data_IF_391351719257
#
_entry.id   IF_391351719257
#
_cell.length_a   1.000
_cell.length_b   1.000
_cell.length_c   1.000
_cell.angle_alpha   90.00
_cell.angle_beta   90.00
_cell.angle_gamma   90.00
#
_symmetry.space_group_name_H-M   'P 1'
#
loop_
_entity.id
_entity.type
_entity.pdbx_description
1 polymer ?
#
# COMPACT_ATOMS: atom_id res chain seq x y z
N UNK A 1 -22.90 -0.77 8.02
CA UNK A 1 -23.43 -0.23 6.58
C UNK A 1 -22.42 1.01 6.27
N UNK A 2 -21.78 1.33 4.88
CA UNK A 2 -20.91 2.20 4.89
C UNK A 2 -21.68 3.53 5.19
N UNK A 3 -20.19 4.63 5.82
CA UNK A 3 -20.79 5.81 6.25
C UNK A 3 -21.04 6.66 5.43
N UNK A 4 -20.46 6.85 3.97
CA UNK A 4 -20.85 7.62 2.60
C UNK A 4 -21.59 5.89 1.56
N UNK A 5 -22.52 5.99 1.05
CA UNK A 5 -23.33 5.23 0.55
C UNK A 5 -22.42 5.38 -1.41
N UNK A 6 -21.84 4.22 -1.76
CA UNK A 6 -20.62 4.14 -3.14
C UNK A 6 -22.16 4.33 -3.95
N UNK A 7 -21.69 5.56 -4.92
CA UNK A 7 -22.41 6.24 -5.96
C UNK A 7 -22.82 4.83 -7.04
N UNK A 8 -24.30 4.23 -7.55
CA UNK A 8 -24.63 3.59 -8.04
C UNK A 8 -23.89 3.17 -9.25
N UNK A 9 -23.50 2.24 -9.82
CA UNK A 9 -22.60 2.27 -11.54
C UNK A 9 -23.59 3.11 -12.45
N UNK A 10 -24.89 3.16 -12.56
CA UNK A 10 -25.72 3.49 -13.52
C UNK A 10 -25.92 4.65 -13.16
N UNK A 11 -25.31 5.49 -12.13
CA UNK A 11 -25.63 6.82 -11.58
C UNK A 11 -24.26 7.62 -11.79
N UNK A 12 -23.63 6.69 -11.75
CA UNK A 12 -22.13 7.58 -12.19
C UNK A 12 -21.86 8.46 -13.66
N UNK A 13 -21.24 9.33 -13.66
CA UNK A 13 -20.50 10.40 -14.82
C UNK A 13 -20.26 9.16 -15.86
N UNK A 14 -20.46 9.46 -17.15
CA UNK A 14 -19.47 8.87 -18.10
C UNK A 14 -17.97 8.06 -17.81
N UNK A 15 -17.23 9.53 -17.75
CA UNK A 15 -15.89 9.40 -17.61
C UNK A 15 -15.73 8.23 -16.14
N UNK A 16 -16.28 8.76 -14.77
CA UNK A 16 -16.13 7.84 -13.87
C UNK A 16 -16.78 5.94 -13.98
N UNK A 17 -17.78 6.00 -14.64
CA UNK A 17 -18.33 4.72 -14.96
C UNK A 17 -16.60 3.66 -16.09
N UNK A 18 -16.55 4.72 -17.14
CA UNK A 18 -15.50 4.05 -17.91
C UNK A 18 -13.91 3.73 -17.47
N UNK A 19 -13.51 5.17 -16.16
CA UNK A 19 -12.27 4.54 -15.64
C UNK A 19 -12.67 3.18 -14.70
N UNK A 20 -13.18 3.20 -14.14
CA UNK A 20 -13.80 1.63 -13.01
C UNK A 20 -14.16 0.64 -13.75
N UNK A 21 -14.87 0.72 -14.90
CA UNK A 21 -15.06 -0.44 -15.79
C UNK A 21 -13.63 -1.29 -16.08
N UNK A 22 -13.17 -0.15 -16.99
CA UNK A 22 -11.74 -0.94 -17.76
C UNK A 22 -10.60 -0.95 -16.31
N UNK A 23 -10.56 -0.44 -15.47
CA UNK A 23 -9.67 -0.67 -14.28
C UNK A 23 -10.19 -2.11 -13.48
N UNK A 24 -11.31 -2.72 -13.67
CA UNK A 24 -11.62 -3.80 -13.12
C UNK A 24 -11.86 -4.83 -14.32
N UNK A 25 -12.04 -4.35 -15.05
CA UNK A 25 -11.48 -5.71 -16.69
C UNK A 25 -10.34 -6.01 -16.66
N UNK A 26 -9.08 -4.44 -16.60
CA UNK A 26 -7.63 -5.17 -16.36
C UNK A 26 -7.43 -5.10 -15.64
N UNK A 27 -8.46 -5.60 -14.44
CA UNK A 27 -7.29 -6.74 -12.79
C UNK A 27 -6.65 -5.44 -11.99
N UNK A 28 -6.78 -3.92 -12.46
CA UNK A 28 -5.90 -2.84 -11.69
C UNK A 28 -6.92 -2.55 -10.43
N UNK A 29 -8.10 -2.81 -10.26
CA UNK A 29 -8.82 -3.34 -8.86
C UNK A 29 -9.86 -4.14 -9.01
N UNK A 30 -9.64 -4.54 -7.57
CA UNK A 30 -10.36 -6.03 -7.14
C UNK A 30 -11.90 -5.83 -7.15
N UNK A 31 -12.73 -4.83 -7.02
CA UNK A 31 -14.02 -4.00 -6.57
C UNK A 31 -14.09 -3.05 -6.98
N UNK A 32 -15.03 -2.64 -7.67
CA UNK A 32 -15.63 -1.13 -8.36
C UNK A 32 -15.89 -0.44 -7.10
N UNK A 33 -15.91 -1.15 -5.94
CA UNK A 33 -17.05 -0.49 -4.48
C UNK A 33 -16.11 1.31 -3.88
N UNK A 34 -14.95 1.17 -3.92
CA UNK A 34 -14.01 1.86 -3.30
C UNK A 34 -14.09 3.33 -4.42
N UNK A 35 -13.63 2.80 -5.47
CA UNK A 35 -13.92 3.73 -6.93
C UNK A 35 -15.19 4.80 -6.54
N UNK A 36 -16.80 4.21 -6.77
CA UNK A 36 -17.63 4.30 -6.68
C UNK A 36 -17.64 5.22 -5.39
N UNK A 37 -16.92 5.56 -4.78
CA UNK A 37 -17.28 6.65 -3.60
C UNK A 37 -16.07 7.40 -4.07
N UNK A 38 -15.10 7.42 -4.66
CA UNK A 38 -14.21 8.42 -5.10
C UNK A 38 -14.65 9.22 -6.27
N UNK A 39 -15.79 8.61 -6.94
CA UNK A 39 -16.07 8.69 -7.94
C UNK A 39 -17.51 10.23 -7.36
N UNK A 40 -17.24 10.42 -6.16
CA UNK A 40 -17.65 11.75 -5.82
C UNK A 40 -16.71 13.10 -6.01
N UNK A 41 -15.37 13.32 -6.23
CA UNK A 41 -14.70 13.68 -6.80
C UNK A 41 -13.77 13.20 -8.19
N UNK A 42 -14.78 13.19 -8.91
CA UNK A 42 -13.77 12.25 -10.48
C UNK A 42 -12.80 13.02 -10.71
N UNK A 43 -12.04 14.20 -10.33
CA UNK A 43 -10.69 14.55 -10.41
C UNK A 43 -9.92 13.79 -9.59
N UNK A 44 -10.02 13.47 -8.46
CA UNK A 44 -9.44 12.69 -7.29
C UNK A 44 -9.13 11.17 -8.58
N UNK A 45 -10.25 11.13 -8.27
CA UNK A 45 -10.49 9.16 -9.30
C UNK A 45 -9.35 8.90 -10.10
N UNK A 46 -10.03 10.19 -10.98
CA UNK A 46 -9.12 10.46 -12.38
C UNK A 46 -7.11 10.12 -12.23
N UNK A 47 -6.75 11.00 -11.52
CA UNK A 47 -5.13 11.01 -10.72
C UNK A 47 -4.97 9.96 -10.34
N UNK A 48 -5.83 9.39 -9.00
CA UNK A 48 -5.66 8.08 -8.62
C UNK A 48 -5.35 6.91 -9.59
N UNK A 49 -6.30 6.83 -10.94
CA UNK A 49 -6.22 5.58 -11.67
C UNK A 49 -4.79 5.94 -13.03
N UNK A 50 -4.54 7.25 -13.24
CA UNK A 50 -3.54 7.63 -13.80
C UNK A 50 -2.03 6.82 -12.84
N UNK A 51 -1.95 7.42 -11.49
CA UNK A 51 -0.83 7.05 -10.75
C UNK A 51 -0.95 5.70 -10.97
N UNK A 52 -2.10 5.03 -10.64
CA UNK A 52 -1.90 3.63 -10.76
C UNK A 52 -1.46 2.49 -11.57
N UNK A 53 -2.19 3.47 -12.82
CA UNK A 53 -1.57 2.72 -14.25
C UNK A 53 -0.18 2.86 -14.56
N UNK A 54 0.25 3.99 -14.02
CA UNK A 54 2.27 4.09 -13.96
C UNK A 54 2.28 2.80 -13.23
N UNK A 55 2.32 2.23 -12.32
CA UNK A 55 2.84 0.62 -11.52
C UNK A 55 3.08 -0.31 -12.43
N UNK A 56 2.28 -0.31 -13.94
CA UNK A 56 2.87 -1.19 -14.51
C UNK A 56 3.62 -0.63 -15.46
N UNK A 57 4.45 0.32 -15.24
CA UNK A 57 5.35 1.02 -16.84
C UNK A 57 5.84 1.72 -16.32
N UNK A 58 7.32 2.42 -16.13
CA UNK A 58 8.09 3.03 -16.12
C UNK A 58 8.47 3.32 -14.45
N UNK A 59 8.02 2.64 -13.52
CA UNK A 59 8.36 2.91 -11.91
C UNK A 59 10.08 2.11 -11.75
N UNK A 60 10.93 2.81 -10.59
CA UNK A 60 11.88 2.63 -10.71
C UNK A 60 12.07 1.14 -9.52
N UNK A 61 11.00 1.32 -8.39
CA UNK A 61 11.14 -0.14 -7.61
C UNK A 61 10.47 -1.23 -8.79
N UNK A 62 10.49 -2.16 -8.65
CA UNK A 62 10.43 -3.32 -8.95
C UNK A 62 9.31 -3.92 -8.90
N UNK A 63 8.21 -4.54 -9.47
CA UNK A 63 6.98 -4.94 -9.34
C UNK A 63 6.57 -5.43 -7.84
N UNK A 64 7.36 -6.35 -7.45
CA UNK A 64 7.65 -7.15 -6.08
C UNK A 64 7.47 -6.21 -5.55
N UNK A 65 8.68 -5.47 -4.91
CA UNK A 65 8.42 -4.26 -3.78
C UNK A 65 7.19 -3.53 -3.68
N UNK A 66 7.13 -3.02 -5.00
CA UNK A 66 5.55 -2.24 -4.70
C UNK A 66 4.31 -3.01 -4.40
N UNK A 67 4.42 -4.47 -4.44
CA UNK A 67 3.41 -5.03 -4.35
C UNK A 67 3.10 -5.57 -2.65
N UNK A 68 4.96 -6.17 -2.66
CA UNK A 68 4.65 -6.49 -0.50
C UNK A 68 4.42 -4.96 0.34
N UNK A 69 4.84 -3.57 -0.40
CA UNK A 69 4.84 -2.21 0.22
C UNK A 69 2.92 -2.46 0.74
N UNK A 70 1.82 -2.53 -1.16
CA UNK A 70 0.60 -2.85 -0.68
C UNK A 70 -0.05 -3.36 0.47
N UNK A 71 0.44 -4.15 0.23
CA UNK A 71 0.12 -5.76 0.98
C UNK A 71 0.58 -5.26 2.20
N UNK A 72 1.78 -4.79 3.12
CA UNK A 72 1.83 -4.49 4.30
C UNK A 72 1.32 -3.44 4.61
N UNK A 73 1.13 -2.17 3.52
CA UNK A 73 0.52 -1.02 3.96
C UNK A 73 -1.24 -1.63 4.28
N UNK A 74 -1.86 -2.47 3.49
CA UNK A 74 -3.22 -3.18 3.69
C UNK A 74 -3.30 -3.72 4.78
N UNK A 75 -2.50 -4.39 5.37
CA UNK A 75 -2.37 -4.76 6.86
C UNK A 75 -2.19 -4.20 8.00
N UNK A 76 -1.25 -2.81 8.14
CA UNK A 76 -1.41 -1.42 8.72
C UNK A 76 -2.51 -0.75 8.66
N UNK A 77 -3.06 -0.54 7.84
CA UNK A 77 -4.23 -0.23 6.96
C UNK A 77 -5.96 -0.77 7.58
N UNK A 78 -5.50 -2.50 7.68
CA UNK A 78 -6.98 -3.21 8.13
C UNK A 78 -7.76 -3.48 6.92
N UNK A 79 -7.07 -3.18 5.93
CA UNK A 79 -8.14 -3.15 4.68
C UNK A 79 -8.22 -5.13 4.02
N UNK A 80 -8.62 -5.47 4.63
CA UNK A 80 -9.10 -6.88 4.37
C UNK A 80 -8.84 -7.71 2.96
N UNK A 81 -9.87 -7.02 2.04
CA UNK A 81 -9.89 -6.90 0.45
C UNK A 81 -8.54 -6.91 0.25
N UNK A 82 -8.14 -6.09 0.51
CA UNK A 82 -6.48 -5.41 0.29
C UNK A 82 -5.44 -6.22 0.16
N UNK A 83 -5.53 -6.68 1.35
CA UNK A 83 -4.52 -7.69 2.27
C UNK A 83 -4.43 -9.68 1.50
N UNK A 84 -6.30 -9.54 0.86
CA UNK A 84 -6.41 -11.22 0.03
C UNK A 84 -6.23 -10.69 -1.36
N UNK A 85 -6.02 -9.61 -1.98
CA UNK A 85 -5.81 -9.27 -3.01
C UNK A 85 -4.25 -9.40 -3.68
N UNK A 86 -3.76 -9.85 -4.49
CA UNK A 86 -2.69 -10.27 -4.84
C UNK A 86 -2.95 -9.41 -6.72
N UNK A 87 -1.51 -8.39 -6.86
CA UNK A 87 -1.12 -7.71 -7.80
C UNK A 87 -0.24 -8.14 -8.83
N UNK A 88 0.50 -9.21 -8.45
CA UNK A 88 2.19 -9.57 -9.22
C UNK A 88 2.39 -10.75 -8.51
N UNK A 89 2.36 -12.19 -9.48
CA UNK A 89 2.71 -13.37 -9.62
C UNK A 89 3.99 -14.34 -8.81
N UNK A 90 4.44 -12.79 -8.81
CA UNK A 90 5.68 -13.50 -7.63
C UNK A 90 5.53 -13.15 -6.09
N UNK A 91 4.56 -12.69 -5.49
CA UNK A 91 3.95 -12.39 -4.05
C UNK A 91 3.77 -14.02 -3.51
N UNK A 92 4.09 -14.87 -2.86
CA UNK A 92 3.54 -15.86 -2.23
C UNK A 92 2.69 -15.50 -0.79
N UNK A 93 2.25 -16.65 -0.34
CA UNK A 93 1.32 -16.79 1.58
C UNK A 93 2.70 -16.66 2.04
N UNK A 94 3.52 -16.96 1.79
CA UNK A 94 4.87 -17.17 2.94
C UNK A 94 5.63 -15.99 2.73
N UNK A 95 5.75 -14.88 1.57
CA UNK A 95 6.09 -13.31 1.70
C UNK A 95 5.27 -12.75 2.82
N UNK A 96 3.78 -12.96 2.29
CA UNK A 96 3.02 -12.25 3.03
C UNK A 96 3.00 -12.31 4.47
N UNK A 97 3.24 -13.85 5.06
CA UNK A 97 3.43 -14.05 6.51
C UNK A 97 4.56 -13.50 7.16
N UNK A 98 5.95 -13.58 6.03
CA UNK A 98 7.26 -12.81 6.54
C UNK A 98 6.92 -11.31 6.63
N UNK A 99 6.26 -10.49 5.78
CA UNK A 99 5.77 -8.89 6.29
C UNK A 99 5.27 -8.86 7.77
N UNK A 100 5.02 -9.68 8.69
CA UNK A 100 4.84 -9.88 9.94
C UNK A 100 6.15 -10.11 10.91
N UNK A 101 7.33 -10.92 10.51
CA UNK A 101 8.67 -11.84 10.96
C UNK A 101 9.29 -10.92 10.19
N UNK A 102 9.71 -9.87 9.78
CA UNK A 102 11.05 -9.46 9.01
C UNK A 102 12.16 -10.43 9.14
N UNK A 103 12.39 -11.42 10.27
CA UNK A 103 13.70 -12.00 10.72
C UNK A 103 13.52 -13.27 9.79
N UNK A 104 12.73 -13.88 9.78
CA UNK A 104 12.22 -15.27 9.11
C UNK A 104 12.07 -15.48 7.86
N UNK A 105 11.73 -14.39 6.52
CA UNK A 105 11.68 -14.42 5.82
C UNK A 105 12.67 -14.36 4.46
N UNK A 106 12.59 -14.96 3.37
CA UNK A 106 13.11 -14.87 1.94
C UNK A 106 13.00 -13.50 1.32
N UNK A 107 13.15 -12.81 2.24
CA UNK A 107 13.12 -10.88 1.85
C UNK A 107 14.81 -10.50 1.67
N UNK A 108 14.75 -9.73 0.23
CA UNK A 108 15.86 -9.03 -0.17
C UNK A 108 16.14 -8.07 0.68
N UNK A 109 17.36 -7.61 0.99
CA UNK A 109 17.53 -6.56 1.20
C UNK A 109 17.16 -5.49 1.05
N UNK A 110 16.81 -5.07 -0.40
CA UNK A 110 15.88 -3.89 -0.72
C UNK A 110 14.78 -4.04 0.15
N UNK A 111 13.77 -5.12 -0.41
CA UNK A 111 12.35 -5.27 0.18
C UNK A 111 12.56 -5.20 1.47
N UNK A 112 13.35 -5.76 2.38
CA UNK A 112 13.07 -5.42 4.04
C UNK A 112 13.57 -3.97 4.26
N UNK A 113 13.96 -3.33 3.39
CA UNK A 113 14.53 -1.93 3.95
C UNK A 113 13.10 -1.00 3.35
N UNK A 114 12.42 -1.75 2.18
CA UNK A 114 11.26 -0.81 1.61
C UNK A 114 9.92 -1.18 2.50
N UNK A 115 9.69 -2.49 3.17
CA UNK A 115 8.89 -2.53 4.00
C UNK A 115 9.11 -2.22 5.62
N UNK A 116 10.24 -2.02 5.73
CA UNK A 116 10.76 -1.14 7.16
C UNK A 116 10.58 0.45 6.88
N UNK A 117 10.80 0.66 5.66
CA UNK A 117 10.58 2.28 5.86
C UNK A 117 9.09 2.50 5.81
N UNK A 118 7.98 1.73 5.17
CA UNK A 118 6.60 1.98 4.96
C UNK A 118 6.15 1.63 6.58
N UNK A 119 6.82 0.71 7.39
CA UNK A 119 6.31 0.43 8.81
C UNK A 119 6.76 2.03 9.94
N UNK A 120 7.83 2.20 9.75
CA UNK A 120 8.63 3.35 10.25
C UNK A 120 7.60 4.67 9.57
N UNK A 121 7.50 4.96 8.80
CA UNK A 121 6.38 5.92 8.08
C UNK A 121 5.18 5.65 8.61
N UNK A 122 4.31 4.58 8.80
CA UNK A 122 3.15 4.47 9.55
C UNK A 122 3.22 4.74 11.29
N UNK A 123 4.37 3.93 11.59
CA UNK A 123 4.03 3.96 12.72
C UNK A 123 5.27 5.26 13.39
N UNK A 124 6.33 5.49 13.61
CA UNK A 124 7.19 6.62 13.97
C UNK A 124 7.83 7.28 12.47
N UNK A 125 7.22 8.29 12.15
CA UNK A 125 8.09 8.46 10.97
C UNK A 125 9.51 9.84 11.39
N UNK A 126 9.54 9.84 12.72
CA UNK A 126 11.10 10.24 12.86
C UNK A 126 12.17 9.76 13.40
N UNK A 127 11.62 8.17 13.25
CA UNK A 127 13.17 7.49 13.25
C UNK A 127 13.23 6.92 11.84
N UNK A 128 13.10 7.81 10.91
CA UNK A 128 13.30 7.95 9.28
C UNK A 128 14.10 8.90 9.05
N UNK A 129 15.30 8.75 10.23
CA UNK A 129 16.66 9.54 10.03
C UNK A 129 17.81 10.08 9.11
N UNK A 130 18.77 10.83 9.28
CA UNK A 130 19.90 10.32 8.13
C UNK A 130 20.44 9.28 8.11
N UNK A 131 20.67 8.63 9.15
CA UNK A 131 21.45 7.45 8.95
C UNK A 131 20.33 6.33 8.41
N UNK A 132 19.28 6.07 8.72
CA UNK A 132 18.34 5.24 8.22
C UNK A 132 18.24 5.84 6.28
N UNK A 133 18.16 7.39 5.85
CA UNK A 133 18.54 7.18 4.72
C UNK A 133 19.84 6.94 4.08
N UNK A 134 21.37 7.11 4.85
CA UNK A 134 22.26 6.29 4.78
C UNK A 134 22.10 5.14 3.80
N UNK A 135 21.34 4.46 5.01
CA UNK A 135 21.28 2.79 4.93
C UNK A 135 20.80 2.10 3.70
N UNK A 136 19.63 3.09 3.16
CA UNK A 136 19.01 3.01 2.18
C UNK A 136 19.75 3.57 1.02
N UNK A 137 20.25 4.46 1.05
CA UNK A 137 21.68 4.88 -0.38
C UNK A 137 22.25 3.74 -0.73
N UNK A 138 22.62 2.89 0.47
CA UNK A 138 23.66 1.33 -0.02
C UNK A 138 23.10 0.83 -0.89
N UNK A 139 21.83 1.09 -1.31
CA UNK A 139 20.84 -0.31 -1.78
C UNK A 139 20.07 0.31 -2.83
N UNK A 140 19.69 1.73 -2.49
CA UNK A 140 18.82 2.48 -3.81
C UNK A 140 19.62 3.83 -4.55
N UNK A 141 19.05 4.06 -5.46
CA UNK A 141 19.13 5.23 -6.13
C UNK A 141 18.24 6.34 -5.34
N UNK A 142 18.75 7.53 -5.35
CA UNK A 142 18.39 8.84 -4.80
C UNK A 142 16.61 9.01 -5.53
N UNK A 143 16.62 8.44 -6.62
CA UNK A 143 15.09 8.50 -7.55
C UNK A 143 14.18 7.45 -7.04
N UNK A 144 15.20 5.91 -7.03
CA UNK A 144 14.15 5.23 -6.26
C UNK A 144 13.49 5.22 -5.07
N UNK A 145 14.65 6.07 -3.72
CA UNK A 145 14.11 6.45 -2.33
C UNK A 145 13.02 7.67 -2.40
N UNK A 146 12.88 8.09 -3.53
CA UNK A 146 12.16 9.37 -3.75
C UNK A 146 10.50 8.49 -3.82
N UNK A 147 10.77 7.56 -4.58
CA UNK A 147 9.55 6.56 -5.46
C UNK A 147 9.16 5.85 -4.33
N UNK A 148 10.15 5.35 -3.10
CA UNK A 148 9.49 4.37 -2.54
C UNK A 148 8.44 5.65 -1.23
N UNK A 149 9.35 6.92 -0.97
CA UNK A 149 8.56 7.39 -0.12
C UNK A 149 7.19 7.96 -0.55
N UNK A 150 6.71 8.34 -2.01
CA UNK A 150 6.05 8.52 -2.50
C UNK A 150 4.27 7.17 -2.44
N UNK A 151 5.54 6.16 -2.97
CA UNK A 151 4.62 4.66 -2.96
C UNK A 151 3.79 4.47 -1.20
N UNK A 152 5.20 4.26 -0.44
CA UNK A 152 4.57 4.08 1.15
C UNK A 152 3.37 5.42 1.37
N UNK A 153 3.77 6.57 1.02
CA UNK A 153 2.68 7.21 1.86
C UNK A 153 1.31 7.68 1.16
N UNK A 154 1.28 7.13 -0.29
CA UNK A 154 -0.10 7.26 -1.06
C UNK A 154 -0.55 5.80 -0.92
N UNK A 155 0.05 4.86 -0.12
CA UNK A 155 -0.34 3.58 -0.33
C UNK A 155 -1.41 3.70 1.20
N UNK A 156 -0.37 4.09 2.27
CA UNK A 156 -0.90 4.40 3.30
C UNK A 156 -2.00 4.68 4.02
N UNK A 157 -2.18 5.93 3.43
CA UNK A 157 -3.42 7.27 3.55
C UNK A 157 -4.48 6.70 2.80
N UNK A 158 -4.30 5.93 1.55
CA UNK A 158 -5.42 5.82 1.00
C UNK A 158 -6.11 4.59 1.53
N UNK A 159 -4.94 3.24 2.54
CA UNK A 159 -5.91 2.02 2.81
C UNK A 159 -6.75 2.72 3.98
N UNK A 160 -5.82 3.11 4.94
CA UNK A 160 -6.33 4.24 5.93
C UNK A 160 -7.96 4.77 6.24
N UNK A 161 -7.79 6.15 4.70
CA UNK A 161 -9.14 6.55 4.45
C UNK A 161 -10.42 5.24 4.12
N UNK A 162 -10.16 4.64 3.35
CA UNK A 162 -11.17 3.37 2.79
C UNK A 162 -11.62 2.26 4.17
N UNK A 163 -10.75 2.29 5.36
CA UNK A 163 -10.86 1.51 5.95
C UNK A 163 -12.03 2.42 7.35
N UNK A 164 -11.69 3.92 7.38
CA UNK A 164 -13.00 4.93 8.14
C UNK A 164 -14.41 5.35 7.14
N UNK A 165 -14.03 4.53 6.03
CA UNK A 165 -15.58 4.90 4.97
C UNK A 165 -16.35 3.37 5.18
N UNK A 166 -15.90 2.49 6.06
CA UNK A 166 -16.88 1.00 6.68
C UNK A 166 -17.28 0.46 5.30
N UNK A 167 -16.51 0.71 4.23
CA UNK A 167 -16.97 0.30 2.93
C UNK A 167 -16.94 -1.43 2.90
N UNK A 168 -16.59 -2.00 3.51
CA UNK A 168 -16.03 -3.73 3.40
C UNK A 168 -16.95 -3.84 4.76
N UNK A 169 -18.07 -4.19 4.87
CA UNK A 169 -18.27 -4.89 6.50
C UNK A 169 -17.41 -5.25 7.53
N UNK A 170 -17.76 -5.64 8.88
CA UNK A 170 -17.26 -5.57 9.95
C UNK A 170 -17.59 -7.06 10.15
N UNK A 171 -17.88 -7.94 9.63
CA UNK A 171 -18.48 -9.10 10.07
C UNK A 171 -17.63 -10.48 9.94
N UNK A 172 -16.30 -10.21 9.23
CA UNK A 172 -15.17 -10.79 9.33
C UNK A 172 -14.17 -10.17 10.65
N UNK A 173 -13.08 -11.11 11.61
CA UNK A 173 -12.85 -10.77 12.31
C UNK A 173 -11.15 -10.39 11.81
N UNK A 174 -11.51 -9.08 11.83
CA UNK A 174 -9.93 -7.99 11.86
C UNK A 174 -8.93 -8.53 12.79
N UNK A 175 -8.13 -9.01 11.62
CA UNK A 175 -6.35 -8.95 12.34
C UNK A 175 -6.29 -7.47 12.23
N UNK A 176 -5.82 -6.88 13.89
CA UNK A 176 -5.76 -5.82 14.25
C UNK A 176 -4.43 -5.87 14.11
N UNK A 177 -3.63 -5.21 13.21
CA UNK A 177 -2.03 -4.89 13.51
C UNK A 177 -1.66 -3.24 14.29
N UNK A 178 -1.64 -3.20 15.40
CA UNK A 178 -1.25 -2.65 16.35
C UNK A 178 0.31 -1.55 15.66
N UNK A 179 0.21 -0.63 16.24
CA UNK A 179 1.89 0.41 15.92
C UNK A 179 3.03 -1.00 17.01
N UNK A 180 2.79 -1.07 17.81
CA UNK A 180 3.32 -1.94 18.53
C UNK A 180 3.93 -3.26 18.14
N UNK A 181 3.31 -3.83 17.02
CA UNK A 181 3.84 -4.94 16.46
C UNK A 181 4.61 -4.30 15.40
N UNK A 182 4.86 -3.29 15.50
CA UNK A 182 5.92 -2.84 13.91
C UNK A 182 7.01 -2.81 15.11
N UNK A 183 8.48 -3.58 14.71
CA UNK A 183 9.38 -3.72 15.36
C UNK A 183 10.11 -2.40 14.61
N UNK A 184 10.62 -1.09 15.72
CA UNK A 184 11.08 -0.49 15.78
C UNK A 184 12.30 -0.41 16.49
N UNK A 185 12.88 -1.25 16.93
CA UNK A 185 13.82 -1.83 17.30
C UNK A 185 15.43 -1.91 16.79
N UNK A 186 15.75 -1.21 16.39
CA UNK A 186 17.21 -1.28 15.89
C UNK A 186 18.12 -0.56 17.10
N UNK A 187 18.46 -1.55 17.46
CA UNK A 187 19.57 -1.01 18.44
C UNK A 187 20.41 -0.21 17.68
N UNK A 188 21.23 1.05 17.89
CA UNK A 188 22.18 1.78 17.03
C UNK A 188 23.12 1.01 16.91
N UNK A 189 23.40 0.57 15.71
CA UNK A 189 25.02 0.14 15.34
C UNK A 189 25.99 1.14 16.15
N UNK A 190 26.84 0.79 16.88
CA UNK A 190 27.81 1.31 17.61
C UNK A 190 28.87 1.87 16.61
N UNK A 191 28.93 3.45 15.82
CA UNK A 191 30.21 3.68 15.21
C UNK A 191 31.08 3.93 16.25
N UNK A 192 32.28 2.83 16.22
CA UNK A 192 33.49 2.82 16.61
C UNK A 192 34.41 3.38 15.96
#
# INVERSE_FOLDING_TARGET
>A
MPIIEPIPMDELSPVSRAVIESGCEEGLYATPIPLQLFAYSTRHLLAMDDTRRLRGSGLLLGGRILELLRIRSAQLGECQPCMQSRKHDSITDEDVACLLDMDGGNLTEQERLSVRFMDLLSADHHAIDRAFYAELAEVFTAAQIIELGLSCAGSMGMHRFIHTLEVFGTDEPVVKYSADQVDTAVEPVGVA
#
